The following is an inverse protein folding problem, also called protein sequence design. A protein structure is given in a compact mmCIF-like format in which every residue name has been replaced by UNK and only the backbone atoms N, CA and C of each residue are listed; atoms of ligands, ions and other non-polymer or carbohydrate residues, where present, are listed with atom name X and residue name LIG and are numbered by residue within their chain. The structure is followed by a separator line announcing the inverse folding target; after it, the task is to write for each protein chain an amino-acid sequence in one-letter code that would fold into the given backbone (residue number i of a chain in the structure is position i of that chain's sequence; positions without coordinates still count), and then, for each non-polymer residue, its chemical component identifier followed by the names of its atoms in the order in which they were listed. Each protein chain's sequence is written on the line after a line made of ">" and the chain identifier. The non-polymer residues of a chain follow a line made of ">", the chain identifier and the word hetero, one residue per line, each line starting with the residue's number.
data_IF_097175193091
#
_entry.id   IF_097175193091
#
_cell.length_a   1.000
_cell.length_b   1.000
_cell.length_c   1.000
_cell.angle_alpha   90.00
_cell.angle_beta   90.00
_cell.angle_gamma   90.00
#
_symmetry.space_group_name_H-M   'P 1'
#
loop_
_entity.id
_entity.type
_entity.pdbx_description
1 polymer ?
#
# COMPACT_ATOMS: atom_id res chain seq x y z
N UNK A 1 -21.37 5.38 -4.26
CA UNK A 1 -20.31 4.22 -3.58
C UNK A 1 -19.21 5.03 -2.79
N UNK A 2 -19.31 5.38 -1.47
CA UNK A 2 -18.55 5.89 -0.30
C UNK A 2 -16.84 5.74 -0.70
N UNK A 3 -16.38 6.29 -0.89
CA UNK A 3 -14.76 5.95 -0.04
C UNK A 3 -15.00 5.52 1.42
N UNK A 4 -14.51 4.48 1.99
CA UNK A 4 -14.64 3.58 3.30
C UNK A 4 -13.19 3.72 3.85
N UNK A 5 -12.37 4.21 3.51
CA UNK A 5 -11.07 3.87 3.68
C UNK A 5 -10.08 4.50 3.24
N UNK A 6 -8.56 5.30 4.19
CA UNK A 6 -7.65 5.86 3.51
C UNK A 6 -6.86 5.70 4.26
N UNK A 7 -5.62 5.79 3.33
CA UNK A 7 -3.92 5.10 3.74
C UNK A 7 -3.48 6.46 3.03
N UNK A 8 -2.87 6.92 3.82
CA UNK A 8 -1.57 8.17 4.17
C UNK A 8 -0.32 7.73 3.90
N UNK A 9 0.75 7.60 3.32
CA UNK A 9 2.23 7.67 3.62
C UNK A 9 3.17 9.11 3.17
N UNK A 10 3.60 9.30 4.02
CA UNK A 10 4.30 10.95 4.25
C UNK A 10 5.73 9.99 3.76
N UNK A 11 6.52 11.14 2.94
CA UNK A 11 8.03 10.93 2.24
C UNK A 11 8.40 9.61 1.93
N UNK A 12 7.37 8.86 1.25
CA UNK A 12 6.81 7.63 0.60
C UNK A 12 8.13 7.72 -0.19
N UNK A 13 8.88 6.67 -0.85
CA UNK A 13 9.33 6.41 -1.99
C UNK A 13 9.81 5.04 -2.04
N UNK A 14 9.64 4.22 -3.64
CA UNK A 14 9.27 3.14 -4.09
C UNK A 14 11.36 3.00 -3.95
N UNK A 15 10.92 1.38 -3.20
CA UNK A 15 12.35 0.74 -3.05
C UNK A 15 12.41 -0.57 -3.75
N UNK A 16 10.82 -1.16 -3.94
CA UNK A 16 11.09 -2.28 -5.03
C UNK A 16 10.08 -2.38 -6.14
N UNK A 17 10.11 -2.43 -7.41
CA UNK A 17 9.44 -3.11 -8.57
C UNK A 17 9.13 -4.09 -9.09
N UNK A 18 8.34 -4.96 -8.78
CA UNK A 18 8.02 -6.44 -9.44
C UNK A 18 7.05 -6.66 -10.44
N UNK A 19 6.97 -6.87 -11.44
CA UNK A 19 5.92 -7.51 -12.51
C UNK A 19 6.04 -8.87 -12.86
N UNK A 20 5.27 -9.75 -12.89
CA UNK A 20 4.35 -10.57 -12.78
C UNK A 20 3.69 -10.66 -14.16
N UNK A 21 4.18 -11.48 -15.07
CA UNK A 21 3.35 -11.53 -16.22
C UNK A 21 3.34 -13.39 -16.51
N UNK A 22 2.02 -13.87 -16.23
CA UNK A 22 1.53 -15.15 -16.17
C UNK A 22 2.07 -15.91 -17.61
N UNK A 23 2.54 -17.20 -17.40
CA UNK A 23 2.81 -18.00 -18.25
C UNK A 23 0.83 -18.25 -19.63
N UNK A 24 1.26 -17.88 -20.79
CA UNK A 24 -0.21 -17.96 -20.98
C UNK A 24 -0.80 -19.16 -21.59
N UNK A 25 0.43 -20.37 -22.13
CA UNK A 25 0.10 -21.70 -21.91
C UNK A 25 -0.52 -22.74 -20.56
N UNK A 26 -0.73 -21.75 -19.57
CA UNK A 26 -0.67 -23.07 -18.09
C UNK A 26 -1.65 -21.63 -17.15
N UNK A 27 -1.38 -20.12 -17.69
CA UNK A 27 -2.66 -19.32 -16.87
C UNK A 27 -3.18 -18.42 -17.27
N UNK A 28 -3.50 -18.62 -18.49
CA UNK A 28 -4.41 -17.90 -19.80
C UNK A 28 -5.34 -16.45 -19.05
N UNK A 29 -6.29 -17.37 -18.34
CA UNK A 29 -7.12 -16.25 -17.31
C UNK A 29 -6.35 -15.20 -16.69
N UNK A 30 -5.20 -15.75 -16.07
CA UNK A 30 -4.51 -14.86 -15.07
C UNK A 30 -4.07 -13.42 -15.86
N UNK A 31 -4.24 -12.28 -15.28
CA UNK A 31 -3.57 -10.69 -15.58
C UNK A 31 -2.49 -10.43 -15.21
N UNK A 32 -1.39 -9.89 -16.06
CA UNK A 32 0.08 -9.22 -15.45
C UNK A 32 -0.62 -8.36 -14.14
N UNK A 33 0.50 -8.88 -13.19
CA UNK A 33 0.39 -8.32 -11.85
C UNK A 33 1.76 -7.39 -11.51
N UNK A 34 1.56 -5.79 -10.79
CA UNK A 34 2.70 -5.44 -10.41
C UNK A 34 2.97 -4.98 -9.09
N UNK A 35 3.81 -5.49 -8.42
CA UNK A 35 3.81 -5.33 -6.74
C UNK A 35 4.73 -3.89 -6.49
N UNK A 36 4.27 -2.92 -5.69
CA UNK A 36 5.52 -2.04 -5.31
C UNK A 36 5.40 -1.42 -4.17
N UNK A 37 6.92 -2.06 -3.73
CA UNK A 37 6.78 -1.57 -2.18
C UNK A 37 7.49 -0.43 -1.89
N UNK A 38 7.19 0.06 -1.02
CA UNK A 38 7.26 1.46 -0.39
C UNK A 38 8.06 1.57 1.02
N UNK A 39 9.40 2.65 1.19
CA UNK A 39 9.43 2.85 2.32
C UNK A 39 8.81 4.16 2.54
N UNK A 40 8.80 4.91 3.90
CA UNK A 40 8.16 5.69 4.57
C UNK A 40 8.01 6.18 5.72
N UNK A 41 8.26 7.60 5.62
CA UNK A 41 8.82 8.14 7.30
C UNK A 41 7.64 7.66 8.27
N UNK A 42 6.24 8.22 7.52
CA UNK A 42 4.92 8.00 8.29
C UNK A 42 3.91 7.74 7.44
N UNK A 43 3.06 7.03 8.27
CA UNK A 43 1.67 6.41 7.46
C UNK A 43 0.70 6.52 8.40
N UNK A 44 -0.49 6.75 7.59
CA UNK A 44 -1.82 7.34 8.36
C UNK A 44 -3.05 6.49 7.98
N UNK A 45 -3.86 6.06 8.36
CA UNK A 45 -5.00 5.17 8.63
C UNK A 45 -5.83 5.60 9.02
N UNK A 46 -7.19 5.62 8.05
CA UNK A 46 -8.58 6.99 8.17
C UNK A 46 -9.85 5.72 7.91
N UNK A 47 -10.84 5.36 8.84
CA UNK A 47 -11.77 4.76 8.76
C UNK A 47 -12.90 6.04 8.59
N UNK A 48 -13.08 6.26 7.26
CA UNK A 48 -14.03 7.47 6.96
C UNK A 48 -15.39 7.13 7.45
N UNK A 49 -15.93 6.38 7.19
CA UNK A 49 -17.25 5.99 7.55
C UNK A 49 -17.62 5.79 9.37
N UNK A 50 -16.45 5.70 10.00
CA UNK A 50 -16.68 5.31 11.70
C UNK A 50 -15.85 6.98 12.14
N UNK A 51 -15.27 7.52 11.36
CA UNK A 51 -14.60 8.89 11.93
C UNK A 51 -13.32 8.65 12.54
N UNK A 52 -12.54 7.45 12.65
CA UNK A 52 -11.48 7.26 13.54
C UNK A 52 -10.19 7.38 12.41
N UNK A 53 -8.83 7.37 13.29
CA UNK A 53 -7.35 7.53 12.45
C UNK A 53 -6.82 7.32 13.46
N UNK A 54 -6.06 6.71 12.95
CA UNK A 54 -4.45 6.18 13.55
C UNK A 54 -3.55 6.74 12.68
N UNK A 55 -2.34 6.90 13.42
CA UNK A 55 -1.37 7.12 12.69
C UNK A 55 0.02 6.69 13.18
N UNK A 56 1.18 6.33 12.21
CA UNK A 56 2.59 5.83 13.00
C UNK A 56 3.42 6.36 12.02
N UNK A 57 4.89 7.12 12.90
CA UNK A 57 6.08 7.79 12.37
C UNK A 57 6.98 6.45 12.91
N UNK A 58 8.14 6.48 12.36
CA UNK A 58 9.07 5.32 12.18
C UNK A 58 9.96 5.91 13.28
N UNK A 59 10.09 6.75 13.41
CA UNK A 59 11.46 7.36 14.96
C UNK A 59 10.42 7.35 16.37
N UNK A 60 9.35 7.35 16.07
CA UNK A 60 8.37 6.97 17.77
C UNK A 60 8.67 5.28 17.65
N UNK A 61 8.89 4.74 17.04
CA UNK A 61 8.75 2.86 17.49
C UNK A 61 10.45 2.42 18.28
N UNK A 62 11.18 3.58 18.14
CA UNK A 62 12.47 3.34 19.22
C UNK A 62 12.63 3.30 20.40
N UNK A 63 11.63 4.15 20.86
CA UNK A 63 11.54 4.34 22.40
C UNK A 63 10.03 3.38 22.75
#
# INVERSE_FOLDING_TARGET
>A
MEPYYKVKLTKAGIVNLTCFYPNSCTHNDYQPQESVSFKYESITWEHLAAGTSAYSIWEERIY
#
